data_IF_952929800699
#
_entry.id   IF_952929800699
#
_cell.length_a   1.000
_cell.length_b   1.000
_cell.length_c   1.000
_cell.angle_alpha   90.00
_cell.angle_beta   90.00
_cell.angle_gamma   90.00
#
_symmetry.space_group_name_H-M   'P 1'
#
loop_
_entity.id
_entity.type
_entity.pdbx_description
1 polymer ?
#
# COMPACT_ATOMS: atom_id res chain seq x y z
N UNK A 1 -4.71 37.90 20.35
CA UNK A 1 -3.10 37.46 19.74
C UNK A 1 -3.17 36.44 21.15
N UNK A 2 -3.37 35.13 20.68
CA UNK A 2 -3.05 33.96 19.45
C UNK A 2 -4.45 33.08 19.77
N UNK A 3 -4.62 33.17 18.33
CA UNK A 3 -5.78 31.92 18.56
C UNK A 3 -4.86 30.71 17.95
N UNK A 4 -4.60 29.35 18.32
CA UNK A 4 -4.08 28.71 18.00
C UNK A 4 -4.66 27.64 17.01
N UNK A 5 -3.97 27.81 15.85
CA UNK A 5 -4.36 26.78 14.82
C UNK A 5 -4.60 25.89 15.17
N UNK A 6 -6.12 24.63 15.61
CA UNK A 6 -5.98 23.61 15.86
C UNK A 6 -5.17 22.69 14.85
N UNK A 7 -4.47 21.85 15.62
CA UNK A 7 -3.49 20.55 14.76
C UNK A 7 -4.06 20.42 13.51
N UNK A 8 -3.73 20.40 12.52
CA UNK A 8 -4.44 19.98 11.25
C UNK A 8 -4.43 18.20 10.95
N UNK A 9 -5.41 17.49 11.28
CA UNK A 9 -5.37 16.31 11.12
C UNK A 9 -5.02 15.40 10.08
N UNK A 10 -4.40 14.29 10.16
CA UNK A 10 -4.05 13.82 9.28
C UNK A 10 -5.15 12.72 8.75
N UNK A 11 -5.93 13.00 7.62
CA UNK A 11 -7.05 11.91 7.34
C UNK A 11 -6.46 11.09 6.40
N UNK A 12 -6.94 9.87 6.10
CA UNK A 12 -6.60 8.39 5.63
C UNK A 12 -7.71 8.72 4.84
N UNK A 13 -7.69 8.53 3.19
CA UNK A 13 -8.51 8.50 2.08
C UNK A 13 -8.75 6.86 1.81
N UNK A 14 -9.36 6.03 2.08
CA UNK A 14 -9.62 4.78 1.98
C UNK A 14 -10.16 4.70 0.75
N UNK A 15 -9.50 4.04 -0.48
CA UNK A 15 -9.68 3.79 -1.74
C UNK A 15 -10.09 2.03 -1.97
N UNK A 16 -11.18 2.79 -2.77
CA UNK A 16 -11.81 1.11 -3.33
C UNK A 16 -12.23 1.39 -4.34
N UNK A 17 -12.80 0.11 -5.16
CA UNK A 17 -13.06 0.42 -6.79
C UNK A 17 -14.05 1.03 -7.12
N UNK A 18 -14.86 1.59 -6.24
CA UNK A 18 -15.83 2.61 -6.55
C UNK A 18 -15.21 4.45 -6.75
N UNK A 19 -14.34 4.65 -5.80
CA UNK A 19 -13.61 5.91 -5.69
C UNK A 19 -12.34 5.88 -6.41
N UNK A 20 -11.86 5.02 -6.91
CA UNK A 20 -10.30 4.65 -7.49
C UNK A 20 -10.20 5.94 -8.63
N UNK A 21 -10.89 5.99 -9.55
CA UNK A 21 -10.55 7.02 -10.41
C UNK A 21 -10.42 8.50 -10.25
N UNK A 22 -11.59 8.66 -8.77
CA UNK A 22 -11.32 9.87 -8.56
C UNK A 22 -10.48 10.33 -7.75
N UNK A 23 -9.74 9.44 -6.79
CA UNK A 23 -9.00 9.63 -5.65
C UNK A 23 -7.32 9.79 -6.77
N UNK A 24 -7.22 8.86 -7.73
CA UNK A 24 -6.03 9.23 -8.58
C UNK A 24 -6.11 10.53 -9.52
N UNK A 25 -7.46 10.99 -9.86
CA UNK A 25 -7.53 12.51 -10.34
C UNK A 25 -6.86 13.13 -9.06
N UNK A 26 -7.40 13.35 -7.76
CA UNK A 26 -7.02 13.97 -6.90
C UNK A 26 -5.12 14.10 -7.09
N UNK A 27 -4.54 12.54 -6.91
CA UNK A 27 -3.44 12.18 -6.72
C UNK A 27 -2.51 13.28 -8.08
N UNK A 28 -3.21 13.09 -9.24
CA UNK A 28 -2.12 13.91 -10.61
C UNK A 28 -2.04 15.24 -10.14
N UNK A 29 -3.39 15.73 -9.62
CA UNK A 29 -3.08 17.19 -9.12
C UNK A 29 -2.23 17.64 -8.13
N UNK A 30 -1.58 16.64 -7.55
CA UNK A 30 -0.22 17.09 -6.21
C UNK A 30 0.88 16.93 -6.69
N UNK A 31 0.79 15.56 -7.66
CA UNK A 31 2.64 14.88 -7.95
C UNK A 31 3.58 15.81 -8.16
N UNK A 32 3.22 17.10 -9.09
CA UNK A 32 4.22 17.96 -9.39
C UNK A 32 4.32 18.73 -7.97
N UNK A 33 3.51 19.49 -7.13
CA UNK A 33 3.75 19.83 -6.00
C UNK A 33 4.43 19.32 -4.65
N UNK A 34 4.29 18.00 -4.76
CA UNK A 34 4.03 17.51 -3.78
C UNK A 34 5.07 15.75 -4.60
N UNK A 35 6.04 15.50 -4.95
CA UNK A 35 6.34 14.66 -5.50
C UNK A 35 7.46 13.96 -4.53
N UNK A 36 8.03 13.80 -3.61
CA UNK A 36 8.22 12.81 -2.44
C UNK A 36 7.34 11.88 -1.85
N UNK A 37 7.19 10.50 -2.63
CA UNK A 37 5.82 9.69 -2.00
C UNK A 37 6.50 8.50 -0.92
N UNK A 38 6.23 8.48 -0.08
CA UNK A 38 6.63 7.29 0.56
C UNK A 38 5.39 6.39 0.83
N UNK A 39 5.69 4.89 0.41
CA UNK A 39 4.93 3.41 0.01
C UNK A 39 5.12 2.59 1.26
N UNK A 40 4.16 1.79 1.53
CA UNK A 40 3.88 1.10 2.12
C UNK A 40 2.82 0.16 1.65
N UNK A 41 3.19 -1.24 1.90
CA UNK A 41 2.18 -2.40 1.40
C UNK A 41 1.94 -3.61 2.18
N UNK A 42 1.00 -3.80 2.31
CA UNK A 42 0.14 -5.21 3.31
C UNK A 42 0.04 -6.31 2.29
N UNK A 43 0.73 -7.76 2.71
CA UNK A 43 0.68 -8.70 1.75
C UNK A 43 0.73 -10.08 2.31
N UNK A 44 0.27 -11.30 2.54
CA UNK A 44 0.00 -12.03 2.96
C UNK A 44 1.07 -13.11 3.47
N UNK A 45 2.50 -12.24 3.81
CA UNK A 45 3.32 -12.72 4.06
C UNK A 45 4.43 -13.60 3.51
N UNK A 46 4.99 -14.54 4.15
CA UNK A 46 6.12 -15.07 3.32
C UNK A 46 5.96 -16.65 3.25
N UNK A 47 5.72 -16.94 2.53
CA UNK A 47 5.15 -18.99 2.07
C UNK A 47 6.40 -19.30 1.59
N UNK A 48 6.89 -18.67 0.92
CA UNK A 48 8.53 -19.27 -0.03
C UNK A 48 9.98 -19.14 1.07
N UNK A 49 9.97 -19.76 2.09
CA UNK A 49 11.40 -19.76 3.01
C UNK A 49 12.87 -20.04 2.18
N UNK A 50 14.21 -19.83 2.46
CA UNK A 50 15.14 -20.03 2.10
C UNK A 50 15.19 -21.43 2.86
N UNK A 51 16.02 -22.52 1.80
CA UNK A 51 16.43 -23.77 2.73
C UNK A 51 17.12 -23.46 3.90
N UNK A 52 16.70 -24.13 4.94
CA UNK A 52 17.82 -23.82 6.45
C UNK A 52 19.06 -24.68 6.47
N UNK A 53 19.36 -25.19 5.80
CA UNK A 53 20.58 -25.68 5.40
C UNK A 53 22.07 -25.26 5.30
N UNK A 54 21.32 -23.77 5.21
CA UNK A 54 22.47 -22.77 5.00
C UNK A 54 22.51 -22.05 5.58
N UNK A 55 23.23 -22.41 7.04
CA UNK A 55 23.17 -21.69 8.41
C UNK A 55 23.74 -20.28 8.43
N UNK A 56 22.74 -19.39 8.59
CA UNK A 56 22.95 -17.93 8.35
C UNK A 56 22.46 -17.08 7.54
N UNK A 57 21.16 -16.72 7.91
CA UNK A 57 20.46 -15.50 6.95
C UNK A 57 21.86 -14.20 6.92
N UNK A 58 22.26 -14.15 7.10
CA UNK A 58 23.84 -12.61 7.68
C UNK A 58 24.40 -12.88 6.41
N UNK A 59 24.86 -14.03 5.80
CA UNK A 59 25.89 -14.60 4.59
C UNK A 59 25.33 -14.41 2.88
N UNK A 60 24.13 -14.67 3.01
CA UNK A 60 23.80 -14.79 1.62
C UNK A 60 23.96 -13.74 0.75
N UNK A 61 24.17 -14.74 -0.48
CA UNK A 61 24.55 -13.69 -1.67
C UNK A 61 23.08 -12.69 -2.38
N UNK A 62 23.27 -11.45 -2.46
CA UNK A 62 22.37 -10.53 -2.58
C UNK A 62 21.14 -11.29 -4.06
N UNK A 63 21.78 -12.39 -4.93
CA UNK A 63 21.19 -12.97 -5.76
C UNK A 63 20.04 -14.02 -5.31
N UNK A 64 20.31 -14.27 -3.74
CA UNK A 64 19.85 -15.48 -3.51
C UNK A 64 18.50 -14.86 -2.56
N UNK A 65 19.03 -14.05 -2.15
CA UNK A 65 17.64 -12.70 -1.24
C UNK A 65 16.39 -12.49 -2.33
N UNK A 66 17.24 -12.14 -3.78
CA UNK A 66 16.45 -11.28 -4.89
C UNK A 66 15.00 -12.91 -5.09
N UNK A 67 15.82 -14.25 -5.12
CA UNK A 67 15.05 -15.21 -5.96
C UNK A 67 13.94 -15.42 -4.81
N UNK A 68 14.55 -15.13 -3.71
CA UNK A 68 13.02 -15.78 -2.52
C UNK A 68 12.44 -14.60 -2.57
N UNK A 69 12.29 -13.17 -2.80
CA UNK A 69 11.85 -12.45 -2.88
C UNK A 69 10.68 -11.93 -4.18
N UNK A 70 11.63 -12.25 -5.00
CA UNK A 70 10.82 -12.69 -6.43
C UNK A 70 9.43 -14.04 -6.20
N UNK A 71 10.03 -15.15 -5.68
CA UNK A 71 9.00 -15.90 -6.06
C UNK A 71 7.54 -16.12 -4.91
N UNK A 72 7.88 -14.87 -4.05
CA UNK A 72 7.09 -15.02 -3.07
C UNK A 72 5.89 -13.52 -3.77
N UNK A 73 7.03 -12.61 -4.23
CA UNK A 73 5.92 -11.32 -4.89
C UNK A 73 5.29 -12.18 -6.13
N UNK A 74 5.73 -13.09 -7.19
CA UNK A 74 5.33 -13.46 -8.45
C UNK A 74 3.67 -14.11 -8.00
N UNK A 75 4.13 -14.91 -6.31
CA UNK A 75 3.33 -15.90 -6.18
C UNK A 75 1.79 -15.41 -5.25
N UNK A 76 2.26 -14.21 -4.72
CA UNK A 76 1.57 -13.80 -3.36
C UNK A 76 0.37 -12.48 -4.41
N UNK A 77 -0.64 -12.37 -4.05
CA UNK A 77 -1.59 -11.07 -4.21
C UNK A 77 -1.71 -10.41 -2.90
N UNK A 78 -1.30 -9.23 -3.54
CA UNK A 78 -1.52 -7.87 -2.70
C UNK A 78 -2.36 -7.43 -1.86
N UNK A 79 -2.48 -6.99 -0.55
CA UNK A 79 -3.87 -6.85 0.21
C UNK A 79 -4.33 -5.17 0.17
N UNK A 80 -2.89 -4.55 0.57
CA UNK A 80 -3.14 -2.82 0.71
C UNK A 80 -1.54 -2.17 0.16
N UNK A 81 -1.87 -1.19 -0.61
CA UNK A 81 -1.01 -0.17 -0.77
C UNK A 81 -1.08 0.98 -0.07
N UNK A 82 0.13 1.69 1.02
CA UNK A 82 0.08 3.22 1.03
C UNK A 82 0.41 3.96 0.75
N UNK A 83 -0.13 5.65 0.26
CA UNK A 83 1.07 6.21 -0.11
C UNK A 83 0.69 7.23 0.07
N UNK A 84 1.46 8.20 0.31
CA UNK A 84 1.66 9.37 0.85
C UNK A 84 2.31 10.33 0.25
N UNK A 85 2.14 11.57 -0.43
CA UNK A 85 2.69 12.44 -1.28
C UNK A 85 3.07 13.69 0.09
N UNK A 86 4.65 13.99 -0.57
CA UNK A 86 5.24 15.26 0.32
C UNK A 86 5.50 16.22 -0.43
N UNK A 87 5.90 17.41 -0.37
CA UNK A 87 6.93 18.48 -1.22
C UNK A 87 8.66 18.19 -0.10
N UNK A 88 9.52 18.89 -0.58
CA UNK A 88 10.60 18.83 -0.17
C UNK A 88 10.99 19.50 1.23
N UNK A 89 9.61 20.13 2.20
CA UNK A 89 9.72 20.21 3.08
C UNK A 89 9.01 19.51 3.98
N UNK A 90 8.10 18.16 3.46
CA UNK A 90 7.99 17.21 4.48
C UNK A 90 6.28 18.08 4.32
N UNK A 91 5.40 18.98 3.93
CA UNK A 91 4.57 19.09 3.94
C UNK A 91 3.39 18.58 3.12
N UNK A 92 2.15 17.95 3.40
CA UNK A 92 0.99 16.89 2.91
C UNK A 92 0.25 17.92 2.26
N UNK A 93 -0.19 17.22 1.22
CA UNK A 93 -1.13 18.01 0.66
C UNK A 93 -2.56 18.44 1.36
N UNK A 94 -3.11 19.37 1.13
CA UNK A 94 -4.49 19.79 1.55
C UNK A 94 -5.31 19.70 0.63
N UNK A 95 -6.90 19.11 0.63
CA UNK A 95 -7.62 19.54 -0.79
C UNK A 95 -8.27 21.10 -0.33
N UNK A 96 -7.36 21.98 0.38
CA UNK A 96 -8.25 23.71 0.81
C UNK A 96 -9.05 23.50 1.70
N UNK A 97 -8.37 21.86 2.26
CA UNK A 97 -9.60 21.79 3.80
C UNK A 97 -8.33 21.94 5.05
N UNK A 98 -9.11 22.01 6.19
CA UNK A 98 -7.88 21.90 7.50
C UNK A 98 -7.23 20.64 7.68
N UNK A 99 -7.68 19.96 7.01
CA UNK A 99 -6.82 18.26 6.94
C UNK A 99 -6.02 18.15 5.94
N UNK A 100 -4.90 17.40 6.02
CA UNK A 100 -3.79 16.69 5.71
C UNK A 100 -4.52 15.28 5.14
N UNK A 101 -3.82 15.04 4.39
CA UNK A 101 -4.62 13.88 2.81
C UNK A 101 -3.61 13.01 2.86
N UNK A 102 -3.56 11.40 2.92
CA UNK A 102 -2.84 10.54 2.64
C UNK A 102 -3.94 9.14 1.99
N UNK A 103 -3.67 8.23 1.53
CA UNK A 103 -4.50 7.20 0.52
C UNK A 103 -4.15 5.92 1.15
N UNK A 104 -4.79 4.90 1.44
CA UNK A 104 -4.82 3.71 1.90
C UNK A 104 -5.87 2.78 0.64
N UNK A 105 -4.93 2.19 -0.88
CA UNK A 105 -5.73 1.24 -1.35
C UNK A 105 -5.87 0.10 -0.82
N UNK A 106 -6.95 -0.67 -1.06
CA UNK A 106 -7.63 -1.76 -0.72
C UNK A 106 -7.93 -2.90 -2.01
N UNK A 107 -6.87 -3.68 -1.77
CA UNK A 107 -7.24 -4.45 -3.34
C UNK A 107 -8.29 -5.77 -3.41
N UNK A 108 -9.23 -6.31 -4.29
CA UNK A 108 -9.80 -8.12 -4.16
C UNK A 108 -9.35 -8.64 -4.48
N UNK A 109 -7.54 -8.56 -5.27
CA UNK A 109 -7.17 -10.14 -5.69
C UNK A 109 -6.91 -11.39 -4.97
N UNK A 110 -6.40 -10.75 -3.61
CA UNK A 110 -6.26 -11.61 -2.66
C UNK A 110 -7.65 -12.36 -1.74
N UNK A 111 -7.75 -13.77 -1.92
CA UNK A 111 -9.30 -14.41 -1.51
C UNK A 111 -8.26 -15.35 -0.85
N UNK A 112 -8.61 -15.49 1.26
CA UNK A 112 -8.34 -16.25 1.78
C UNK A 112 -8.22 -17.86 1.92
N UNK A 113 -9.70 -17.78 1.30
CA UNK A 113 -10.24 -19.25 1.11
C UNK A 113 -10.01 -20.01 0.31
N UNK A 114 -8.69 -19.63 -0.94
CA UNK A 114 -7.92 -19.81 -2.39
C UNK A 114 -6.63 -19.69 -2.25
N UNK A 115 -6.05 -18.47 -1.85
CA UNK A 115 -4.85 -18.24 -2.24
C UNK A 115 -3.87 -19.11 -0.94
N UNK A 116 -2.23 -19.41 -1.28
CA UNK A 116 -2.02 -19.47 -0.84
C UNK A 116 -0.85 -18.42 0.36
N UNK A 117 -1.05 -18.74 1.66
CA UNK A 117 -0.72 -17.29 2.60
C UNK A 117 -0.21 -17.91 3.72
N UNK A 118 0.37 -17.26 4.48
CA UNK A 118 1.14 -17.35 5.77
C UNK A 118 0.07 -17.21 6.75
N UNK A 119 -0.84 -17.95 7.67
CA UNK A 119 -1.64 -18.05 8.85
C UNK A 119 -1.57 -17.05 9.98
N UNK A 120 -0.25 -16.53 10.11
CA UNK A 120 0.25 -15.32 10.95
C UNK A 120 0.24 -14.46 10.44
N UNK A 121 0.08 -14.42 9.48
CA UNK A 121 0.21 -12.96 8.82
C UNK A 121 -1.25 -12.52 8.80
N UNK A 122 -2.30 -13.71 8.33
CA UNK A 122 -3.49 -12.90 8.00
C UNK A 122 -4.50 -13.21 9.53
N UNK A 123 -3.83 -13.74 10.57
CA UNK A 123 -4.61 -13.19 11.70
C UNK A 123 -3.77 -11.66 12.57
N UNK A 124 -2.56 -11.64 12.27
CA UNK A 124 -2.45 -10.34 12.52
C UNK A 124 -2.91 -9.27 11.86
N UNK A 125 -2.83 -9.37 10.34
CA UNK A 125 -3.77 -8.27 9.56
C UNK A 125 -5.44 -8.08 9.98
N UNK A 126 -5.85 -9.14 10.04
CA UNK A 126 -7.32 -9.15 11.18
C UNK A 126 -7.23 -8.83 12.40
N UNK A 127 -6.62 -9.01 12.98
CA UNK A 127 -5.81 -7.91 13.96
C UNK A 127 -5.73 -6.39 14.24
N UNK A 128 -5.06 -6.26 13.12
CA UNK A 128 -5.27 -4.69 12.94
C UNK A 128 -6.08 -4.09 11.97
N UNK A 129 -7.48 -4.70 11.53
CA UNK A 129 -8.49 -4.26 11.33
C UNK A 129 -9.24 -4.52 9.56
N UNK A 130 -7.69 -5.31 9.15
CA UNK A 130 -8.21 -5.57 8.03
C UNK A 130 -9.55 -6.46 7.86
N UNK A 131 -10.22 -6.50 6.94
CA UNK A 131 -11.80 -6.95 6.41
C UNK A 131 -11.65 -7.49 5.25
N UNK A 132 -10.92 -8.76 5.02
CA UNK A 132 -10.78 -9.65 3.82
C UNK A 132 -11.88 -10.12 3.34
N UNK A 133 -13.44 -9.88 3.35
CA UNK A 133 -14.42 -9.93 2.92
C UNK A 133 -14.43 -9.06 2.37
N UNK A 134 -14.34 -7.91 2.41
CA UNK A 134 -14.80 -6.23 2.46
C UNK A 134 -14.04 -5.76 1.07
N UNK A 135 -12.30 -6.75 1.26
CA UNK A 135 -11.35 -6.33 0.20
C UNK A 135 -11.89 -7.36 -0.92
N UNK A 136 -12.45 -8.70 -0.87
CA UNK A 136 -12.76 -9.60 -1.98
C UNK A 136 -13.75 -8.83 -2.58
N UNK A 137 -14.68 -8.63 -1.94
CA UNK A 137 -16.26 -7.50 -2.76
C UNK A 137 -16.01 -6.57 -2.89
N UNK A 138 -15.25 -5.48 -2.41
CA UNK A 138 -14.99 -3.95 -2.92
C UNK A 138 -13.67 -3.40 -3.60
N UNK A 139 -13.22 -4.31 -2.97
CA UNK A 139 -11.29 -3.98 -3.42
C UNK A 139 -11.00 -3.30 -5.02
N UNK A 140 -10.19 -3.24 -4.98
CA UNK A 140 -9.85 -2.87 -6.19
C UNK A 140 -9.05 -4.15 -7.19
N UNK A 141 -9.15 -4.03 -8.05
CA UNK A 141 -8.36 -4.91 -9.00
C UNK A 141 -6.98 -4.39 -9.35
N UNK A 142 -6.03 -4.89 -9.58
CA UNK A 142 -5.09 -4.30 -8.83
C UNK A 142 -4.05 -4.05 -10.83
N UNK A 143 -4.94 -4.93 -11.89
CA UNK A 143 -4.20 -4.19 -13.17
C UNK A 143 -5.22 -3.16 -13.30
N UNK A 144 -5.93 -2.93 -12.82
CA UNK A 144 -6.75 -1.45 -13.25
C UNK A 144 -6.15 -0.06 -12.22
N UNK A 145 -5.67 -0.49 -11.10
CA UNK A 145 -4.72 0.29 -10.02
C UNK A 145 -3.33 0.61 -11.10
N UNK A 146 -2.59 -0.39 -11.44
CA UNK A 146 -1.59 -0.60 -12.38
C UNK A 146 -1.79 0.54 -13.47
N UNK A 147 -2.66 0.62 -14.11
CA UNK A 147 -2.72 1.61 -15.51
C UNK A 147 -3.11 3.27 -14.96
N UNK A 148 -3.47 2.89 -14.41
CA UNK A 148 -3.64 4.95 -13.15
C UNK A 148 -3.09 5.03 -12.67
N UNK A 149 -1.82 3.74 -11.95
CA UNK A 149 -0.67 4.56 -11.72
C UNK A 149 0.79 4.91 -12.71
N UNK A 150 0.36 3.95 -13.55
CA UNK A 150 1.15 4.69 -15.06
C UNK A 150 1.25 5.83 -15.51
N UNK A 151 -0.45 6.23 -15.29
CA UNK A 151 -1.14 7.37 -16.40
C UNK A 151 -0.89 8.54 -15.39
N UNK A 152 -0.72 8.29 -13.71
CA UNK A 152 -1.09 9.62 -12.81
C UNK A 152 0.44 10.23 -12.78
N UNK A 153 1.92 10.30 -13.23
CA UNK A 153 2.89 10.67 -13.48
C UNK A 153 3.86 10.55 -11.76
N UNK A 154 3.09 9.50 -11.20
CA UNK A 154 4.22 8.81 -9.65
C UNK A 154 5.43 7.57 -10.88
N UNK A 155 5.36 7.46 -11.75
CA UNK A 155 5.90 6.06 -11.97
C UNK A 155 5.99 6.98 -13.66
#
# INVERSE_FOLDING_TARGET
MFISKPYSSIAIRSVWSSNLESEFKLIRGFVDSYPIISMDTEFPGVVVRPDTSELSFHNRDSAAHYSVLKANVDGLNLIQVGLTLSDANGNLPSLGTSEFYIWEFNFSDFDVSHDIHNHDSIELLRGQGIDFDKNKKFGIDSAKFAELMMSSGLV
#
